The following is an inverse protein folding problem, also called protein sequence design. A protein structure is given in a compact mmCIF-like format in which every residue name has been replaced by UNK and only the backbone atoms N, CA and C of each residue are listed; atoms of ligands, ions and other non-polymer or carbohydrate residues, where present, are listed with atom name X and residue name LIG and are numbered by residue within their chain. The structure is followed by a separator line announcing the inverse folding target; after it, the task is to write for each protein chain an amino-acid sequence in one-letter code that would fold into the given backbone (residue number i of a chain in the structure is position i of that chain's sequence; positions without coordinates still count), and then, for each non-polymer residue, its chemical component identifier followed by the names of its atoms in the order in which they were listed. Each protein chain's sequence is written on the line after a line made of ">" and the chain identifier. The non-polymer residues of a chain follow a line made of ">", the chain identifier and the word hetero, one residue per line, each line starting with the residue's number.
data_IF_039906359717
#
_entry.id   IF_039906359717
#
_cell.length_a   1.000
_cell.length_b   1.000
_cell.length_c   1.000
_cell.angle_alpha   90.00
_cell.angle_beta   90.00
_cell.angle_gamma   90.00
#
_symmetry.space_group_name_H-M   'P 1'
#
loop_
_entity.id
_entity.type
_entity.pdbx_description
1 polymer ?
#
# COMPACT_ATOMS: atom_id res chain seq x y z
N UNK A 1 24.21 47.49 3.07
CA UNK A 1 22.89 47.46 2.29
C UNK A 1 21.99 46.46 2.94
N UNK A 2 20.83 47.33 3.50
CA UNK A 2 19.60 47.12 4.26
C UNK A 2 18.83 46.24 3.46
N UNK A 3 18.59 44.63 3.30
CA UNK A 3 17.74 44.08 2.38
C UNK A 3 16.27 44.40 3.03
N UNK A 4 15.35 45.15 2.63
CA UNK A 4 13.91 45.49 2.84
C UNK A 4 13.11 44.00 2.54
N UNK A 5 12.62 43.64 3.96
CA UNK A 5 11.73 42.32 3.79
C UNK A 5 10.56 42.98 3.06
N UNK A 6 10.08 42.70 2.13
CA UNK A 6 9.19 42.98 1.70
C UNK A 6 8.25 42.14 1.90
N UNK A 7 6.97 42.77 2.54
CA UNK A 7 5.73 41.88 3.26
C UNK A 7 4.73 41.78 2.12
N UNK A 8 4.79 40.70 1.58
CA UNK A 8 3.59 40.28 0.67
C UNK A 8 2.71 41.15 1.67
N UNK A 9 0.92 41.65 0.49
CA UNK A 9 0.13 41.81 1.26
C UNK A 9 -0.77 40.04 0.96
N UNK A 10 -1.72 39.89 1.99
CA UNK A 10 -2.58 39.02 1.62
C UNK A 10 -3.62 38.41 0.31
N UNK A 11 -3.74 39.27 -0.30
CA UNK A 11 -4.02 39.27 -1.60
C UNK A 11 -2.79 38.50 -2.84
N UNK A 12 -1.67 39.41 -2.82
CA UNK A 12 -0.86 38.96 -3.25
C UNK A 12 0.19 37.76 -3.18
N UNK A 13 0.07 37.35 -1.86
CA UNK A 13 0.29 36.12 -1.46
C UNK A 13 -0.24 35.25 -2.21
N UNK A 14 -1.84 35.12 -1.94
CA UNK A 14 -2.78 34.02 -2.65
C UNK A 14 -3.18 34.38 -3.93
N UNK A 15 -2.45 35.41 -4.67
CA UNK A 15 -2.53 35.28 -6.44
C UNK A 15 -1.10 34.91 -6.68
N UNK A 16 0.12 34.66 -5.40
CA UNK A 16 1.09 34.19 -6.07
C UNK A 16 0.89 32.40 -6.07
N UNK A 17 -0.08 32.06 -5.18
CA UNK A 17 -0.66 30.50 -4.93
C UNK A 17 -1.54 30.08 -6.11
N UNK A 18 -1.89 31.33 -6.46
CA UNK A 18 -2.88 30.95 -7.36
C UNK A 18 -2.26 30.86 -8.77
N UNK A 19 -1.17 31.45 -9.30
CA UNK A 19 -0.26 31.95 -9.94
C UNK A 19 0.63 30.50 -10.27
N UNK A 20 1.18 29.68 -8.85
CA UNK A 20 2.16 28.82 -8.51
C UNK A 20 0.95 27.28 -9.01
N UNK A 21 -0.10 27.62 -8.62
CA UNK A 21 -1.50 26.62 -9.36
C UNK A 21 -1.59 26.16 -10.54
N UNK A 22 -1.87 27.23 -11.23
CA UNK A 22 -2.09 27.18 -12.62
C UNK A 22 -0.84 27.02 -13.11
N UNK A 23 0.46 27.47 -13.04
CA UNK A 23 1.95 27.30 -13.51
C UNK A 23 2.02 25.87 -13.57
N UNK A 24 1.77 25.19 -12.32
CA UNK A 24 2.17 23.62 -12.74
C UNK A 24 0.88 23.07 -13.60
N UNK A 25 -0.10 23.81 -13.67
CA UNK A 25 -1.56 23.20 -14.97
C UNK A 25 -1.10 23.22 -16.31
N UNK A 26 -0.35 24.67 -16.26
CA UNK A 26 -0.21 25.34 -17.74
C UNK A 26 1.21 24.15 -18.18
N UNK A 27 2.01 24.03 -17.27
CA UNK A 27 3.36 23.05 -17.65
C UNK A 27 2.58 21.63 -18.09
N UNK A 28 1.89 20.96 -17.51
CA UNK A 28 0.88 19.90 -17.64
C UNK A 28 1.11 20.25 -19.17
N UNK A 29 0.29 21.02 -20.04
CA UNK A 29 -0.36 20.76 -21.21
C UNK A 29 0.82 21.41 -22.14
N UNK A 30 1.87 21.28 -21.97
CA UNK A 30 3.12 21.35 -23.19
C UNK A 30 3.72 20.53 -22.46
N UNK A 31 3.65 19.35 -21.68
CA UNK A 31 4.38 18.05 -21.65
C UNK A 31 4.21 16.89 -22.48
N UNK A 32 5.07 16.79 -23.59
CA UNK A 32 5.59 15.63 -24.42
C UNK A 32 6.19 14.67 -23.26
N UNK A 33 5.95 13.09 -23.45
CA UNK A 33 7.00 12.31 -22.99
C UNK A 33 7.99 12.04 -24.38
N UNK A 34 9.01 11.67 -23.73
CA UNK A 34 10.35 11.30 -25.02
C UNK A 34 10.15 10.36 -25.72
N UNK A 35 10.06 10.07 -26.91
CA UNK A 35 9.71 8.98 -27.79
C UNK A 35 10.69 8.08 -27.54
N UNK A 36 10.04 6.82 -26.84
CA UNK A 36 10.49 5.49 -27.05
C UNK A 36 11.41 4.87 -25.45
N UNK A 37 10.81 5.09 -24.57
CA UNK A 37 11.86 4.67 -23.33
C UNK A 37 12.15 2.86 -23.32
N UNK A 38 11.24 1.86 -23.30
CA UNK A 38 11.48 0.53 -23.05
C UNK A 38 11.70 -0.05 -24.48
N UNK A 39 12.69 -1.04 -24.84
CA UNK A 39 12.87 -1.87 -25.76
C UNK A 39 12.52 -3.19 -24.96
N UNK A 40 11.74 -4.03 -25.82
CA UNK A 40 11.08 -5.41 -25.50
C UNK A 40 11.95 -6.14 -24.22
N UNK A 41 13.56 -6.11 -24.71
CA UNK A 41 14.16 -6.91 -23.32
C UNK A 41 13.80 -6.05 -22.17
N UNK A 42 13.94 -4.77 -22.37
CA UNK A 42 13.85 -3.71 -21.18
C UNK A 42 12.68 -4.08 -20.31
N UNK A 43 11.54 -3.72 -21.43
CA UNK A 43 10.39 -4.12 -20.53
C UNK A 43 9.62 -5.54 -19.48
N UNK A 44 10.46 -6.39 -20.44
CA UNK A 44 10.35 -7.59 -19.73
C UNK A 44 10.85 -7.52 -18.72
N UNK A 45 12.40 -7.34 -18.30
CA UNK A 45 12.87 -7.23 -16.90
C UNK A 45 12.32 -6.04 -16.26
N UNK A 46 11.90 -4.70 -16.73
CA UNK A 46 11.18 -4.30 -15.56
C UNK A 46 10.24 -4.95 -15.25
N UNK A 47 9.05 -5.31 -16.06
CA UNK A 47 7.73 -6.30 -15.33
C UNK A 47 8.15 -7.46 -14.86
N UNK A 48 9.50 -8.27 -14.75
CA UNK A 48 9.17 -9.07 -13.97
C UNK A 48 9.95 -8.36 -12.32
N UNK A 49 11.11 -7.64 -12.45
CA UNK A 49 11.11 -7.26 -11.57
C UNK A 49 10.24 -6.59 -10.56
N UNK A 50 9.34 -5.68 -11.23
CA UNK A 50 7.84 -5.13 -10.63
C UNK A 50 7.35 -6.33 -9.82
N UNK A 51 6.86 -7.33 -10.69
CA UNK A 51 6.11 -8.29 -10.16
C UNK A 51 6.95 -8.95 -9.44
N UNK A 52 7.97 -9.13 -9.00
CA UNK A 52 8.34 -9.77 -7.69
C UNK A 52 8.47 -9.24 -6.85
N UNK A 53 8.90 -7.40 -7.19
CA UNK A 53 8.71 -6.51 -5.67
C UNK A 53 6.98 -6.25 -5.46
N UNK A 54 6.10 -6.12 -5.96
CA UNK A 54 4.79 -6.63 -5.45
C UNK A 54 4.79 -7.72 -4.98
N UNK A 55 4.78 -9.14 -5.34
CA UNK A 55 4.58 -10.03 -4.69
C UNK A 55 5.11 -10.28 -3.37
N UNK A 56 6.12 -10.09 -2.75
CA UNK A 56 7.01 -9.66 -1.52
C UNK A 56 6.50 -8.28 -0.84
N UNK A 57 6.46 -7.36 -1.60
CA UNK A 57 5.11 -6.25 -0.47
C UNK A 57 3.97 -6.81 -0.01
N UNK A 58 3.26 -7.72 -0.92
CA UNK A 58 2.11 -8.36 -0.61
C UNK A 58 2.32 -9.35 0.34
N UNK A 59 3.40 -10.48 0.55
CA UNK A 59 3.77 -10.97 1.27
C UNK A 59 3.43 -10.08 2.82
N UNK A 60 4.43 -9.44 2.49
CA UNK A 60 4.93 -8.95 3.78
C UNK A 60 3.43 -7.70 4.40
N UNK A 61 2.76 -7.09 3.30
CA UNK A 61 1.51 -6.69 4.31
C UNK A 61 0.59 -7.59 4.82
N UNK A 62 0.45 -9.00 4.20
CA UNK A 62 -0.54 -9.97 4.95
C UNK A 62 0.34 -10.57 6.06
N UNK A 63 1.56 -10.49 6.35
CA UNK A 63 2.21 -10.92 7.51
C UNK A 63 1.18 -10.71 8.63
N UNK A 64 0.90 -9.35 9.48
CA UNK A 64 0.03 -9.23 10.38
C UNK A 64 -1.22 -9.95 10.70
N UNK A 65 -1.93 -10.43 9.16
CA UNK A 65 -3.27 -11.36 9.41
C UNK A 65 -2.47 -12.83 9.36
N UNK A 66 -1.89 -12.82 8.82
CA UNK A 66 -1.34 -14.60 8.70
C UNK A 66 -1.13 -14.52 10.14
N UNK A 67 -0.58 -14.04 11.04
CA UNK A 67 -0.56 -14.33 12.70
C UNK A 67 -1.53 -14.14 13.45
N UNK A 68 -2.40 -12.88 12.73
CA UNK A 68 -3.40 -13.07 13.81
C UNK A 68 -4.40 -14.21 13.44
N UNK A 69 -4.45 -14.71 12.18
CA UNK A 69 -5.18 -16.20 12.09
C UNK A 69 -4.15 -17.12 12.86
N UNK A 70 -3.21 -16.90 13.28
CA UNK A 70 -2.04 -18.29 14.07
C UNK A 70 -2.96 -17.89 15.45
N UNK A 71 -2.89 -16.98 15.72
CA UNK A 71 -3.32 -16.80 17.38
C UNK A 71 -4.56 -17.66 17.59
N UNK A 72 -5.21 -16.67 16.54
CA UNK A 72 -6.81 -16.96 16.32
C UNK A 72 -7.04 -18.88 16.76
N UNK A 73 -5.94 -19.38 15.92
CA UNK A 73 -6.23 -20.93 15.47
C UNK A 73 -5.74 -21.93 16.98
N UNK A 74 -4.61 -21.07 17.21
CA UNK A 74 -4.08 -21.61 18.55
C UNK A 74 -5.04 -21.43 19.86
N UNK A 75 -6.05 -20.47 19.86
CA UNK A 75 -6.63 -19.91 20.61
C UNK A 75 -8.15 -20.86 20.93
N UNK A 76 -8.42 -21.39 19.83
CA UNK A 76 -9.35 -22.22 19.11
C UNK A 76 -10.15 -23.41 20.39
N UNK A 77 -9.08 -23.95 20.25
CA UNK A 77 -9.19 -25.34 21.32
C UNK A 77 -9.61 -24.86 23.27
N UNK A 78 -8.38 -24.43 23.16
CA UNK A 78 -8.80 -24.10 24.46
C UNK A 78 -10.14 -23.15 25.06
N UNK A 79 -10.55 -22.27 24.33
CA UNK A 79 -11.54 -21.70 24.39
C UNK A 79 -12.89 -22.58 24.44
N UNK A 80 -12.87 -23.50 23.48
CA UNK A 80 -13.94 -24.56 23.53
C UNK A 80 -14.51 -25.24 25.02
N UNK A 81 -13.34 -25.23 25.48
CA UNK A 81 -13.38 -25.69 27.09
C UNK A 81 -14.08 -24.84 27.81
N UNK A 82 -14.92 -25.27 28.69
CA UNK A 82 -15.56 -24.50 29.75
C UNK A 82 -14.85 -23.95 30.81
N UNK A 83 -14.20 -24.75 31.53
CA UNK A 83 -13.35 -24.78 32.68
C UNK A 83 -11.95 -24.24 32.54
N UNK A 84 -11.27 -23.72 30.86
CA UNK A 84 -10.65 -22.60 30.45
C UNK A 84 -11.39 -21.52 30.15
N UNK A 85 -12.23 -21.14 30.13
CA UNK A 85 -13.08 -19.81 29.54
C UNK A 85 -14.14 -19.45 31.37
N UNK A 86 -13.76 -20.46 32.26
CA UNK A 86 -14.10 -19.90 33.81
C UNK A 86 -12.85 -19.26 34.75
N UNK A 87 -11.45 -20.16 34.20
CA UNK A 87 -10.58 -19.67 34.54
C UNK A 87 -9.86 -17.89 34.06
N UNK A 88 -10.06 -17.87 32.63
CA UNK A 88 -9.96 -17.09 32.17
C UNK A 88 -10.76 -15.80 32.85
N UNK A 89 -12.55 -16.04 33.47
CA UNK A 89 -13.43 -14.96 34.00
C UNK A 89 -12.97 -15.10 35.50
N UNK A 90 -12.51 -15.69 36.16
CA UNK A 90 -11.73 -15.83 37.23
C UNK A 90 -10.61 -14.95 37.44
N UNK A 91 -9.98 -14.70 36.46
CA UNK A 91 -8.34 -13.94 36.58
C UNK A 91 -8.59 -12.97 36.00
N UNK A 92 -9.78 -12.27 35.51
CA UNK A 92 -10.26 -10.77 34.83
C UNK A 92 -9.30 -10.66 33.26
N UNK A 93 -9.43 -12.54 32.77
CA UNK A 93 -8.86 -12.10 31.12
C UNK A 93 -10.23 -12.57 29.67
N UNK A 94 -11.37 -12.60 30.15
CA UNK A 94 -12.26 -12.98 29.78
C UNK A 94 -12.95 -12.36 28.47
N UNK A 95 -12.29 -10.93 28.74
CA UNK A 95 -12.35 -10.13 27.32
C UNK A 95 -11.47 -10.33 26.37
N UNK A 96 -11.72 -11.28 25.56
CA UNK A 96 -10.96 -11.21 24.29
C UNK A 96 -11.01 -10.08 22.87
N UNK A 97 -10.22 -9.44 22.72
CA UNK A 97 -9.89 -8.75 21.35
C UNK A 97 -11.05 -8.87 20.90
N UNK A 98 -12.13 -8.28 19.84
CA UNK A 98 -13.06 -8.19 18.99
C UNK A 98 -12.24 -8.68 17.63
N UNK A 99 -10.70 -8.20 17.51
CA UNK A 99 -10.51 -8.98 16.29
C UNK A 99 -10.21 -10.68 16.46
N UNK A 100 -9.79 -11.17 17.52
CA UNK A 100 -9.44 -12.12 18.25
C UNK A 100 -11.12 -12.93 17.80
N UNK A 101 -11.93 -12.46 18.89
CA UNK A 101 -13.56 -13.09 19.14
C UNK A 101 -14.31 -13.26 17.56
N UNK A 102 -13.87 -12.42 16.23
CA UNK A 102 -14.67 -13.01 15.49
C UNK A 102 -13.70 -14.09 14.58
N UNK A 103 -12.37 -14.05 14.36
CA UNK A 103 -11.50 -15.37 14.11
C UNK A 103 -11.72 -16.51 14.67
N UNK A 104 -11.85 -16.88 15.94
CA UNK A 104 -12.34 -17.70 16.60
C UNK A 104 -13.57 -18.10 16.48
N UNK A 105 -14.67 -17.23 16.45
CA UNK A 105 -15.70 -18.01 16.00
C UNK A 105 -16.03 -17.93 14.43
N UNK A 106 -17.24 -18.76 14.01
CA UNK A 106 -17.60 -19.45 12.10
C UNK A 106 -18.03 -17.81 12.03
N UNK A 107 -18.81 -16.89 12.83
CA UNK A 107 -19.16 -15.82 11.82
C UNK A 107 -18.43 -14.38 11.09
N UNK A 108 -18.33 -14.23 10.28
CA UNK A 108 -18.03 -13.18 9.77
C UNK A 108 -18.58 -11.88 10.45
N UNK A 109 -17.63 -10.78 10.01
CA UNK A 109 -17.85 -9.82 10.26
C UNK A 109 -17.89 -9.01 8.56
N UNK A 110 -19.37 -8.18 8.61
CA UNK A 110 -19.41 -7.43 7.47
C UNK A 110 -18.69 -6.30 7.56
N UNK A 111 -17.78 -6.19 5.84
CA UNK A 111 -17.19 -5.15 5.67
C UNK A 111 -17.92 -3.80 5.57
N UNK A 112 -17.66 -2.88 6.54
CA UNK A 112 -17.82 -1.63 6.09
C UNK A 112 -17.41 -0.94 5.20
N UNK A 113 -17.78 -0.33 4.21
CA UNK A 113 -17.79 -0.23 3.08
C UNK A 113 -17.43 1.56 3.43
N UNK A 114 -16.46 2.12 2.90
CA UNK A 114 -16.03 3.45 3.05
C UNK A 114 -16.88 4.27 2.05
N UNK A 115 -17.35 5.47 2.28
CA UNK A 115 -18.08 5.96 1.67
C UNK A 115 -17.73 6.47 0.02
N UNK A 116 -18.32 5.96 -0.80
CA UNK A 116 -18.06 6.43 -2.49
C UNK A 116 -18.14 8.12 -2.28
N UNK A 117 -17.05 8.68 -2.71
CA UNK A 117 -17.00 10.13 -3.29
C UNK A 117 -17.48 10.73 -4.69
N UNK A 118 -18.48 11.72 -4.42
CA UNK A 118 -18.60 12.05 -5.91
C UNK A 118 -18.03 12.33 -6.82
N UNK A 119 -18.49 12.37 -8.54
CA UNK A 119 -16.98 12.23 -9.08
C UNK A 119 -17.01 14.05 -9.54
N UNK A 120 -15.65 14.36 -8.59
CA UNK A 120 -15.42 15.85 -9.45
C UNK A 120 -15.11 16.10 -11.21
N UNK A 121 -15.41 17.41 -11.61
CA UNK A 121 -15.18 17.30 -12.83
C UNK A 121 -13.94 17.17 -13.26
N UNK A 122 -13.15 17.20 -14.25
CA UNK A 122 -11.82 16.63 -14.41
C UNK A 122 -11.33 17.86 -15.16
N UNK A 123 -9.97 18.05 -14.64
CA UNK A 123 -9.45 19.23 -14.42
C UNK A 123 -8.34 18.88 -16.07
N UNK A 124 -8.08 19.12 -17.22
CA UNK A 124 -7.15 19.17 -18.45
C UNK A 124 -6.82 17.17 -18.54
N UNK A 125 -7.79 16.48 -18.24
CA UNK A 125 -8.04 15.08 -18.43
C UNK A 125 -6.97 14.26 -17.06
N UNK A 126 -7.15 14.92 -16.01
CA UNK A 126 -6.40 14.47 -14.59
C UNK A 126 -7.99 14.23 -13.77
N UNK A 127 -8.03 13.15 -13.32
CA UNK A 127 -8.94 13.84 -12.04
C UNK A 127 -8.42 14.00 -10.44
N UNK A 128 -9.11 15.60 -10.22
CA UNK A 128 -8.90 16.27 -8.75
C UNK A 128 -8.11 15.77 -8.17
N UNK A 129 -9.02 14.44 -7.77
CA UNK A 129 -8.00 13.27 -6.97
C UNK A 129 -6.83 13.20 -6.87
N UNK A 130 -6.38 12.68 -7.84
CA UNK A 130 -5.33 12.10 -8.62
C UNK A 130 -3.98 13.25 -7.79
N UNK A 131 -4.43 14.34 -8.42
CA UNK A 131 -3.50 15.73 -7.90
C UNK A 131 -3.52 15.68 -6.19
N UNK A 132 -4.46 15.56 -5.40
CA UNK A 132 -4.59 15.39 -4.23
C UNK A 132 -3.90 14.90 -3.80
N UNK A 133 -4.20 13.70 -4.47
CA UNK A 133 -2.99 12.32 -3.47
C UNK A 133 -1.74 12.20 -3.58
N UNK A 134 -1.10 12.63 -4.97
CA UNK A 134 0.23 13.37 -5.36
C UNK A 134 0.99 14.44 -4.61
N UNK A 135 -0.26 15.52 -3.98
CA UNK A 135 0.71 17.00 -4.44
C UNK A 135 1.75 16.69 -2.80
N UNK A 136 1.71 15.99 -2.10
CA UNK A 136 2.95 16.02 -0.71
C UNK A 136 4.15 14.69 -1.26
N UNK A 137 3.70 14.53 -2.88
CA UNK A 137 4.71 13.32 -2.92
C UNK A 137 5.94 14.42 -4.21
N UNK A 138 7.40 14.07 -4.32
CA UNK A 138 8.29 14.84 -4.86
C UNK A 138 7.93 14.04 -6.31
N UNK A 139 6.59 14.39 -7.46
CA UNK A 139 6.93 13.85 -8.64
C UNK A 139 7.25 14.36 -9.23
N UNK A 140 7.87 14.08 -10.36
CA UNK A 140 8.27 14.23 -11.78
C UNK A 140 6.77 14.62 -13.05
N UNK A 141 7.34 15.82 -13.31
CA UNK A 141 5.66 16.22 -13.69
C UNK A 141 5.79 15.20 -14.68
N UNK A 142 6.77 14.68 -15.48
CA UNK A 142 6.45 13.71 -16.84
C UNK A 142 5.68 12.68 -16.52
N UNK A 143 5.33 12.48 -14.74
CA UNK A 143 4.61 11.36 -14.65
C UNK A 143 3.02 12.04 -14.87
N UNK A 144 2.54 12.75 -14.88
CA UNK A 144 1.13 13.35 -15.02
C UNK A 144 0.83 13.25 -16.57
N UNK A 145 2.03 12.86 -17.55
CA UNK A 145 1.59 13.01 -18.94
C UNK A 145 1.62 11.60 -19.33
N UNK A 146 2.22 10.37 -18.36
CA UNK A 146 1.96 9.35 -18.35
C UNK A 146 0.15 8.66 -17.98
N UNK A 147 0.07 9.50 -16.76
CA UNK A 147 -1.44 8.89 -16.19
C UNK A 147 -2.42 9.92 -16.83
N UNK A 148 -2.45 10.57 -18.04
CA UNK A 148 -3.15 11.41 -18.69
C UNK A 148 -3.05 9.88 -19.47
N UNK A 149 -2.67 9.05 -20.58
CA UNK A 149 -3.17 7.82 -21.09
C UNK A 149 -4.16 7.15 -20.54
N UNK A 150 -4.96 7.18 -19.64
CA UNK A 150 -5.57 5.99 -18.59
C UNK A 150 -6.95 6.75 -18.47
N UNK A 151 -7.61 6.07 -18.42
CA UNK A 151 -9.08 6.62 -17.78
C UNK A 151 -9.04 6.59 -16.62
N UNK A 152 -9.94 7.45 -16.30
CA UNK A 152 -9.62 8.16 -14.84
C UNK A 152 -9.54 7.63 -13.17
N UNK A 153 -10.53 6.17 -13.68
CA UNK A 153 -10.42 5.13 -12.39
C UNK A 153 -9.12 4.17 -12.66
N UNK A 154 -8.37 4.28 -13.67
CA UNK A 154 -7.56 3.87 -13.49
C UNK A 154 -5.73 4.79 -13.56
N UNK A 155 -6.24 6.15 -13.34
CA UNK A 155 -5.47 7.22 -12.93
C UNK A 155 -5.46 7.13 -11.24
N UNK A 156 -6.25 6.91 -11.10
CA UNK A 156 -6.71 6.86 -9.52
C UNK A 156 -5.83 5.96 -9.07
N UNK A 157 -5.92 4.73 -9.65
CA UNK A 157 -5.26 3.08 -9.25
C UNK A 157 -3.81 3.31 -9.43
N UNK A 158 -3.17 3.91 -10.68
CA UNK A 158 -2.16 4.49 -10.89
C UNK A 158 -1.21 5.28 -8.98
N UNK A 159 -2.14 6.16 -9.12
CA UNK A 159 -1.80 7.12 -7.87
C UNK A 159 -1.37 5.94 -7.29
N UNK A 160 -2.62 5.87 -6.04
CA UNK A 160 -2.76 4.66 -5.45
C UNK A 160 -1.28 3.58 -5.34
N UNK A 161 -0.76 2.91 -6.30
CA UNK A 161 -0.20 2.06 -6.58
C UNK A 161 1.84 2.76 -6.23
N UNK A 162 1.38 3.95 -6.81
CA UNK A 162 2.69 4.57 -6.93
C UNK A 162 3.25 5.15 -5.62
N UNK A 163 2.13 5.80 -4.54
CA UNK A 163 2.12 5.87 -3.26
C UNK A 163 2.33 4.62 -2.56
N UNK A 164 1.79 3.53 -2.52
CA UNK A 164 1.76 2.44 -1.69
C UNK A 164 3.52 1.52 -2.04
N UNK A 165 3.88 1.33 -3.25
CA UNK A 165 5.06 0.73 -3.52
C UNK A 165 6.31 2.22 -3.73
N UNK A 166 5.73 3.59 -3.02
CA UNK A 166 6.75 4.57 -3.10
C UNK A 166 7.38 4.50 -3.99
N UNK A 167 7.12 4.97 -5.57
CA UNK A 167 8.02 4.52 -6.86
C UNK A 167 6.92 5.88 -7.26
N UNK A 168 6.38 7.04 -6.66
CA UNK A 168 6.30 8.11 -7.55
C UNK A 168 6.99 8.94 -8.88
N UNK A 169 7.57 7.82 -9.47
CA UNK A 169 8.60 8.57 -10.51
C UNK A 169 8.03 8.33 -11.60
N UNK A 170 8.65 9.05 -12.62
CA UNK A 170 8.74 8.70 -14.44
C UNK A 170 8.56 7.16 -14.88
N UNK A 171 9.72 6.56 -14.71
CA UNK A 171 9.65 4.97 -14.95
C UNK A 171 8.23 4.29 -14.64
N UNK A 172 7.81 4.06 -13.61
CA UNK A 172 6.76 3.20 -12.67
C UNK A 172 5.39 3.72 -13.68
N UNK A 173 5.19 5.35 -13.60
CA UNK A 173 3.87 5.58 -14.08
C UNK A 173 4.16 5.25 -15.81
N UNK A 174 5.49 5.20 -16.48
CA UNK A 174 4.66 4.92 -17.85
C UNK A 174 5.12 2.96 -18.17
N UNK A 175 5.29 2.30 -16.83
CA UNK A 175 5.31 0.92 -17.01
C UNK A 175 4.13 0.51 -16.60
N UNK A 176 3.32 1.80 -15.83
CA UNK A 176 2.18 1.34 -15.66
C UNK A 176 0.83 1.67 -17.07
N UNK A 177 1.47 2.62 -17.77
CA UNK A 177 0.62 3.41 -18.85
C UNK A 177 0.56 2.27 -19.66
N UNK A 178 1.90 1.32 -19.81
CA UNK A 178 2.53 0.19 -20.50
C UNK A 178 1.47 -0.76 -20.29
N UNK A 179 1.42 -0.97 -19.18
CA UNK A 179 0.51 -2.25 -18.86
C UNK A 179 -0.62 -1.92 -18.89
N UNK A 180 -1.15 -0.82 -19.10
CA UNK A 180 -2.80 -0.74 -19.10
C UNK A 180 -3.62 -1.65 -20.22
N UNK A 181 -4.76 -2.40 -19.94
CA UNK A 181 -5.23 -2.78 -20.89
C UNK A 181 -6.00 -1.28 -22.18
N UNK A 182 -6.37 -2.24 -23.58
CA UNK A 182 -7.15 -0.82 -24.40
C UNK A 182 -8.25 -0.18 -23.59
N UNK A 183 -9.11 -1.19 -23.33
CA UNK A 183 -10.18 -0.72 -22.72
C UNK A 183 -10.02 0.45 -21.37
N UNK A 184 -8.78 0.19 -21.07
CA UNK A 184 -8.37 1.79 -19.64
C UNK A 184 -8.15 2.61 -20.14
N UNK A 185 -7.49 2.14 -22.05
CA UNK A 185 -7.09 3.58 -22.27
C UNK A 185 -7.29 4.58 -22.07
N UNK A 186 -7.13 6.46 -22.41
CA UNK A 186 -8.13 7.38 -22.36
C UNK A 186 -8.22 7.29 -24.11
N UNK A 187 -7.50 7.26 -25.34
CA UNK A 187 -7.54 7.28 -26.36
C UNK A 187 -7.19 5.53 -27.09
N UNK A 188 -8.51 4.92 -27.22
CA UNK A 188 -8.06 3.38 -27.62
C UNK A 188 -8.15 3.78 -28.84
N UNK A 189 -8.63 4.32 -29.95
CA UNK A 189 -8.19 4.41 -31.15
C UNK A 189 -6.54 5.00 -31.74
N UNK A 190 -5.69 5.22 -30.54
CA UNK A 190 -4.51 5.26 -30.67
C UNK A 190 -3.50 3.65 -30.84
N UNK A 191 -2.86 3.83 -31.68
CA UNK A 191 -2.11 2.41 -32.35
C UNK A 191 -1.07 1.94 -31.21
N UNK A 192 -0.83 0.84 -30.45
CA UNK A 192 -0.41 0.33 -29.53
C UNK A 192 1.28 0.14 -29.52
N UNK A 193 1.97 0.28 -28.75
CA UNK A 193 3.56 0.66 -29.20
C UNK A 193 3.99 -0.93 -28.75
N UNK A 194 4.60 -1.02 -30.00
CA UNK A 194 4.91 -2.42 -30.81
C UNK A 194 6.52 -2.42 -30.21
N UNK A 195 6.61 -3.29 -29.02
CA UNK A 195 8.02 -4.21 -28.66
C UNK A 195 8.76 -5.30 -28.87
N UNK A 196 9.86 -4.67 -29.89
CA UNK A 196 10.74 -6.05 -30.27
C UNK A 196 10.82 -7.27 -29.72
N UNK A 197 10.67 -8.25 -30.10
CA UNK A 197 10.22 -9.37 -29.57
C UNK A 197 9.32 -9.78 -28.37
N UNK A 198 8.56 -9.41 -27.86
CA UNK A 198 7.31 -9.13 -27.22
C UNK A 198 5.77 -9.19 -28.28
N UNK A 199 5.21 -10.29 -28.44
CA UNK A 199 4.07 -10.72 -28.86
C UNK A 199 2.56 -10.02 -28.17
N UNK A 200 1.36 -9.87 -29.04
CA UNK A 200 0.40 -9.36 -28.76
C UNK A 200 0.01 -9.60 -27.65
N UNK A 201 -0.10 -11.05 -27.75
CA UNK A 201 -0.52 -12.46 -26.85
C UNK A 201 0.63 -12.21 -25.45
N UNK A 202 1.11 -12.16 -25.62
CA UNK A 202 2.45 -11.99 -24.47
C UNK A 202 2.13 -10.62 -23.77
N UNK A 203 1.90 -9.61 -24.59
CA UNK A 203 2.20 -8.47 -23.70
C UNK A 203 0.57 -8.13 -23.08
N UNK A 204 -0.56 -8.63 -23.81
CA UNK A 204 -1.90 -8.98 -23.26
C UNK A 204 -1.84 -10.08 -21.83
N UNK A 205 -1.19 -11.35 -21.73
CA UNK A 205 -1.32 -11.80 -20.39
C UNK A 205 -0.39 -10.75 -19.32
N UNK A 206 1.00 -10.57 -19.90
CA UNK A 206 1.35 -9.82 -18.87
C UNK A 206 0.37 -8.28 -18.23
N UNK A 207 -0.23 -7.85 -18.89
CA UNK A 207 -1.26 -6.77 -18.92
C UNK A 207 -2.19 -7.38 -17.46
N UNK A 208 -2.91 -8.54 -18.05
CA UNK A 208 -3.88 -9.22 -17.06
C UNK A 208 -3.21 -10.23 -15.51
N UNK A 209 -2.25 -10.27 -15.82
CA UNK A 209 -0.89 -10.86 -14.54
C UNK A 209 -0.50 -9.58 -13.83
N UNK A 210 -0.22 -8.79 -14.38
CA UNK A 210 0.00 -6.94 -13.84
C UNK A 210 -1.27 -6.61 -12.93
N UNK A 211 -2.34 -6.66 -13.78
CA UNK A 211 -3.59 -6.11 -13.06
C UNK A 211 -3.80 -6.55 -11.83
N UNK A 212 -4.07 -8.04 -11.91
CA UNK A 212 -4.28 -8.76 -10.98
C UNK A 212 -3.30 -8.79 -9.52
N UNK A 213 -2.37 -8.53 -10.04
CA UNK A 213 -1.62 -8.60 -8.92
C UNK A 213 -1.45 -6.76 -8.32
N UNK A 214 -1.72 -6.44 -8.51
CA UNK A 214 -1.64 -4.59 -8.16
C UNK A 214 -2.85 -4.67 -8.05
N UNK A 215 -4.31 -5.04 -7.84
CA UNK A 215 -5.50 -5.42 -7.34
C UNK A 215 -5.40 -5.81 -5.93
N UNK A 216 -4.57 -7.60 -5.65
CA UNK A 216 -4.19 -8.00 -4.71
C UNK A 216 -3.33 -7.28 -3.67
N UNK A 217 -2.39 -6.48 -3.89
CA UNK A 217 -2.01 -5.42 -3.29
C UNK A 217 -2.10 -4.28 -2.61
N UNK A 218 -3.24 -3.54 -3.70
CA UNK A 218 -3.88 -2.62 -3.22
C UNK A 218 -4.84 -2.85 -1.96
N UNK A 219 -5.29 -3.87 -1.92
CA UNK A 219 -6.36 -4.69 -1.26
C UNK A 219 -5.77 -4.76 0.24
N UNK A 220 -4.12 -5.28 -0.49
CA UNK A 220 -3.73 -5.90 0.77
C UNK A 220 -2.90 -4.82 1.91
N UNK A 221 -2.93 -3.35 1.20
CA UNK A 221 -2.00 -2.35 1.33
C UNK A 221 -3.38 -1.34 1.97
N UNK A 222 -4.51 -1.80 2.10
CA UNK A 222 -5.54 -0.52 2.56
C UNK A 222 -6.10 -1.62 4.02
N UNK A 223 -5.53 -2.36 4.24
CA UNK A 223 -5.82 -2.95 5.19
C UNK A 223 -4.59 -3.40 6.49
N UNK A 224 -3.39 -3.39 5.68
CA UNK A 224 -2.37 -3.43 6.59
C UNK A 224 -2.32 -2.40 7.73
N UNK A 225 -2.53 -1.38 8.39
CA UNK A 225 -2.73 -0.45 9.30
C UNK A 225 -3.79 -0.94 9.95
N UNK A 226 -5.07 -1.95 9.71
CA UNK A 226 -5.96 -2.46 10.96
C UNK A 226 -5.34 -3.61 11.25
N UNK A 227 -4.96 -4.44 10.22
CA UNK A 227 -4.26 -5.59 10.80
C UNK A 227 -3.46 -5.35 11.78
N UNK A 228 -2.38 -4.74 11.54
CA UNK A 228 -1.36 -4.24 12.66
C UNK A 228 -1.66 -4.08 13.84
N UNK A 229 -2.82 -2.86 13.64
CA UNK A 229 -3.23 -2.44 15.15
C UNK A 229 -3.94 -4.04 15.78
N UNK A 230 -4.56 -4.69 15.00
CA UNK A 230 -5.38 -5.79 15.27
C UNK A 230 -4.61 -6.66 16.06
N UNK A 231 -3.10 -7.16 15.33
CA UNK A 231 -1.78 -7.93 15.61
C UNK A 231 -1.44 -7.12 17.46
N UNK A 232 -1.52 -5.83 17.21
CA UNK A 232 -0.82 -5.38 18.70
C UNK A 232 -1.66 -5.55 19.59
N UNK A 233 -2.93 -5.48 19.59
CA UNK A 233 -4.13 -6.19 20.34
C UNK A 233 -3.98 -7.43 21.05
N UNK A 234 -4.47 -8.30 19.76
CA UNK A 234 -3.67 -9.74 20.29
C UNK A 234 -2.71 -10.15 20.76
N UNK A 235 -1.70 -9.43 20.12
CA UNK A 235 -0.16 -10.15 21.35
C UNK A 235 -0.42 -9.12 22.76
N UNK A 236 -0.85 -8.35 23.14
CA UNK A 236 -1.03 -7.86 24.87
C UNK A 236 -2.03 -8.50 24.99
N UNK A 237 -3.08 -9.05 24.41
CA UNK A 237 -3.69 -10.28 25.19
C UNK A 237 -3.01 -11.26 25.78
N UNK A 238 -2.24 -12.00 24.42
CA UNK A 238 -1.42 -13.16 24.80
C UNK A 238 -0.08 -12.79 25.75
N UNK A 239 0.25 -11.76 26.13
CA UNK A 239 1.46 -11.47 26.62
C UNK A 239 0.52 -11.58 27.93
N UNK A 240 -0.50 -10.82 28.52
CA UNK A 240 -1.80 -11.09 29.62
C UNK A 240 -1.85 -13.06 30.24
N UNK A 241 -2.32 -13.40 29.07
CA UNK A 241 -2.47 -14.44 29.53
C UNK A 241 -1.03 -15.23 30.02
N UNK A 242 0.29 -15.41 28.99
CA UNK A 242 1.13 -16.01 29.42
C UNK A 242 2.17 -15.75 30.15
N UNK A 243 1.80 -14.38 31.00
CA UNK A 243 2.19 -13.28 32.68
C UNK A 243 0.98 -14.30 34.02
N UNK A 244 -0.23 -14.90 33.38
CA UNK A 244 -0.70 -15.50 34.51
C UNK A 244 -0.18 -16.79 34.69
N UNK A 245 0.03 -17.37 36.25
CA UNK A 245 0.96 -18.80 36.66
C UNK A 245 -0.35 -19.94 36.51
N UNK A 246 -1.73 -19.68 36.61
CA UNK A 246 -2.80 -20.65 36.58
C UNK A 246 -3.04 -20.47 34.85
N UNK A 247 -2.89 -19.73 34.29
CA UNK A 247 -3.01 -19.33 33.19
C UNK A 247 -1.99 -20.74 32.38
N UNK A 248 -0.77 -20.43 32.78
CA UNK A 248 0.48 -20.74 32.19
C UNK A 248 -0.25 -22.73 32.38
N UNK A 249 -0.37 -22.69 34.12
CA UNK A 249 0.07 -24.18 34.34
C UNK A 249 -1.58 -25.08 33.50
N UNK A 250 -2.37 -24.51 33.48
CA UNK A 250 -3.40 -25.25 33.07
C UNK A 250 -3.49 -25.19 31.50
N UNK A 251 -2.68 -24.18 30.90
CA UNK A 251 -2.32 -24.78 29.10
C UNK A 251 -1.29 -25.52 28.93
N UNK A 252 0.03 -25.62 30.24
CA UNK A 252 0.78 -26.80 30.18
C UNK A 252 0.35 -28.10 30.31
N UNK A 253 -0.58 -28.24 31.13
CA UNK A 253 -1.53 -29.37 31.30
C UNK A 253 -1.88 -30.32 30.51
N UNK A 254 -3.11 -29.52 29.77
CA UNK A 254 -4.11 -29.65 28.70
C UNK A 254 -4.29 -29.46 27.33
N UNK A 255 -3.01 -28.42 27.20
CA UNK A 255 -2.66 -28.29 25.62
C UNK A 255 -1.37 -27.60 25.59
N UNK A 256 -0.53 -28.14 25.69
CA UNK A 256 1.45 -27.91 25.15
C UNK A 256 1.76 -27.52 24.24
N UNK A 257 1.07 -27.82 22.93
CA UNK A 257 0.94 -27.35 21.67
C UNK A 257 0.61 -26.14 21.43
N UNK A 258 -0.36 -25.55 22.32
CA UNK A 258 -0.90 -24.22 21.56
C UNK A 258 0.00 -23.55 22.87
N UNK A 259 0.61 -24.03 24.13
CA UNK A 259 1.39 -22.93 25.21
C UNK A 259 2.89 -22.64 24.00
N UNK A 260 3.33 -23.96 23.60
CA UNK A 260 4.62 -23.99 22.68
C UNK A 260 4.35 -22.60 21.10
N UNK A 261 3.48 -22.94 20.93
CA UNK A 261 2.65 -21.86 19.80
C UNK A 261 2.80 -20.37 20.52
N UNK A 262 2.38 -20.17 21.33
CA UNK A 262 2.05 -18.64 21.68
C UNK A 262 3.20 -18.36 22.18
N UNK A 263 4.01 -19.23 23.12
CA UNK A 263 5.27 -18.66 23.02
C UNK A 263 6.38 -18.37 21.98
N UNK A 264 6.03 -19.32 20.94
CA UNK A 264 6.94 -18.78 19.46
C UNK A 264 6.47 -17.76 18.85
N UNK A 265 5.03 -17.31 18.85
CA UNK A 265 4.22 -15.84 18.25
C UNK A 265 4.96 -14.62 19.00
N UNK A 266 5.22 -15.14 20.78
CA UNK A 266 5.76 -13.97 21.36
C UNK A 266 7.07 -13.52 21.06
N UNK A 267 7.63 -14.44 20.76
CA UNK A 267 9.58 -14.74 20.68
C UNK A 267 9.87 -13.86 19.64
N UNK A 268 8.51 -13.42 18.45
CA UNK A 268 9.19 -12.83 17.17
C UNK A 268 8.64 -11.32 17.55
N UNK A 269 9.52 -10.48 17.59
CA UNK A 269 9.92 -8.94 17.76
C UNK A 269 9.30 -8.17 16.74
N UNK A 270 8.18 -7.56 17.01
CA UNK A 270 7.03 -6.49 16.08
C UNK A 270 7.92 -5.52 15.26
N UNK A 271 8.91 -5.06 15.34
CA UNK A 271 10.20 -4.37 14.64
C UNK A 271 10.23 -4.45 13.53
N UNK A 272 10.19 -6.35 13.26
CA UNK A 272 10.55 -6.76 11.77
C UNK A 272 9.60 -6.62 11.58
N UNK A 273 8.09 -6.74 11.79
CA UNK A 273 6.35 -6.58 11.04
C UNK A 273 6.26 -5.28 10.49
N UNK A 274 6.64 -4.15 11.68
CA UNK A 274 5.96 -2.70 11.13
C UNK A 274 7.32 -2.02 10.44
N UNK A 275 8.27 -2.29 10.47
CA UNK A 275 9.97 -1.55 9.60
C UNK A 275 10.49 -1.49 9.01
N UNK A 276 10.03 -2.69 7.86
CA UNK A 276 11.04 -3.55 6.56
C UNK A 276 10.96 -1.73 5.77
N UNK A 277 11.25 -0.34 6.15
CA UNK A 277 10.43 0.72 5.44
C UNK A 277 11.48 1.90 5.60
N UNK A 278 12.40 1.62 6.18
CA UNK A 278 14.05 2.92 6.31
C UNK A 278 15.17 2.17 6.07
N UNK A 279 15.78 2.54 4.50
CA UNK A 279 17.38 3.18 4.55
C UNK A 279 17.31 3.53 4.62
N UNK A 280 18.37 3.80 6.23
CA UNK A 280 19.39 5.07 6.46
C UNK A 280 19.77 5.80 5.12
N UNK A 281 19.18 6.83 5.15
CA UNK A 281 19.55 7.79 4.00
C UNK A 281 21.62 8.31 4.56
N UNK A 282 22.13 7.36 3.94
CA UNK A 282 23.67 7.49 3.80
C UNK A 282 23.97 8.82 2.61
N UNK A 283 23.78 10.45 3.16
CA UNK A 283 23.40 11.14 2.19
C UNK A 283 24.99 11.42 1.66
N UNK A 284 25.17 10.67 0.57
CA UNK A 284 26.30 11.05 -0.09
C UNK A 284 26.13 12.42 -0.63
N UNK A 285 26.52 13.31 -0.19
CA UNK A 285 26.42 14.27 -0.80
C UNK A 285 26.93 14.38 -2.48
N UNK A 286 26.53 14.84 -3.28
CA UNK A 286 27.22 14.84 -4.34
C UNK A 286 27.43 16.25 -5.08
N UNK A 287 28.64 16.84 -4.78
CA UNK A 287 29.19 17.94 -5.31
C UNK A 287 28.31 18.44 -6.60
N UNK A 288 27.66 20.01 -6.42
CA UNK A 288 27.76 20.46 -7.55
C UNK A 288 28.57 20.60 -8.71
N UNK A 289 28.92 19.85 -9.79
CA UNK A 289 29.65 20.21 -11.21
C UNK A 289 28.73 21.41 -11.57
N UNK A 290 29.48 22.16 -11.93
CA UNK A 290 29.67 23.88 -12.78
C UNK A 290 30.10 23.11 -13.87
N UNK A 291 29.20 22.92 -15.15
CA UNK A 291 29.95 23.73 -16.10
C UNK A 291 29.15 25.09 -17.04
#
# INVERSE_FOLDING_TARGET
>A
MTVRRVVLSLEDADRVLQNSRTRHAALLDKMHEPGRWFSGSMLLRTYEAECERTRKMTAEAKTPRNRLETIAGALRNPLKQEQFRRLLSAEGLAFVPKALAERVSPQQPAQSACPHTEPKPLVTGLLPEVLDLLQDWSVPPQVFASLRKMVPERQLKAAKLMIALKRANFHYAQLLSTLTPVSQLADPSRPRKKFAGVTADQLAAMEAEFDMLNEEFLHCASFRGIWALELMAARSYLDRLMENVRVVRYLAQNFPEQLAAFQAILDIPMDREALAGHPKKTGRRHKHLVF
#
